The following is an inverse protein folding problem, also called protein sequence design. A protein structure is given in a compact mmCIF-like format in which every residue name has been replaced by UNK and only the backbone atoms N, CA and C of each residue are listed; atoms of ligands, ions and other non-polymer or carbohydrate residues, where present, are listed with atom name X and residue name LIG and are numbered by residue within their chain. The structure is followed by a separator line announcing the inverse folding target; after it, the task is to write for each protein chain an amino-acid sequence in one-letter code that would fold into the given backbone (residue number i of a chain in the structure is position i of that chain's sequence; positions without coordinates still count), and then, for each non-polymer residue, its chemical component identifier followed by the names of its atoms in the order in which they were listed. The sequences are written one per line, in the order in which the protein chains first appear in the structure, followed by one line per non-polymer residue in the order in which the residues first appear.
data_IF_040369036316
#
_entry.id   IF_040369036316
#
_cell.length_a   1.000
_cell.length_b   1.000
_cell.length_c   1.000
_cell.angle_alpha   90.00
_cell.angle_beta   90.00
_cell.angle_gamma   90.00
#
_symmetry.space_group_name_H-M   'P 1'
#
loop_
_entity.id
_entity.type
_entity.pdbx_description
1 polymer ?
#
# COMPACT_ATOMS: atom_id res chain seq x y z
N UNK A 1 8.89 -16.56 96.94
CA UNK A 1 7.96 -15.86 96.34
C UNK A 1 8.17 -16.01 94.72
N UNK A 2 7.41 -16.15 94.14
CA UNK A 2 7.40 -16.23 92.56
C UNK A 2 7.20 -15.24 92.00
N UNK A 3 7.88 -15.48 90.39
CA UNK A 3 7.96 -13.99 89.51
C UNK A 3 6.44 -14.57 89.17
N UNK A 4 6.06 -13.10 88.56
CA UNK A 4 4.70 -12.79 87.31
C UNK A 4 5.28 -12.46 86.01
N UNK A 5 5.42 -13.28 85.29
CA UNK A 5 5.65 -12.44 83.85
C UNK A 5 4.00 -11.65 83.12
N UNK A 6 4.64 -10.30 83.06
CA UNK A 6 3.76 -9.58 82.12
C UNK A 6 3.65 -10.28 80.83
N UNK A 7 2.68 -10.79 80.43
CA UNK A 7 2.22 -10.97 79.04
C UNK A 7 1.39 -9.54 77.82
N UNK A 8 2.45 -8.79 77.47
CA UNK A 8 1.37 -8.07 76.73
C UNK A 8 1.01 -8.33 75.38
N UNK A 9 -0.04 -8.94 75.00
CA UNK A 9 -0.51 -9.02 73.78
C UNK A 9 -1.57 -7.55 73.43
N UNK A 10 -0.89 -7.95 72.30
CA UNK A 10 -1.33 -6.24 71.24
C UNK A 10 -2.82 -6.76 70.87
N UNK A 11 -4.09 -5.32 70.74
CA UNK A 11 -5.28 -5.83 70.64
C UNK A 11 -5.82 -6.13 69.46
N UNK A 12 -6.85 -6.71 69.29
CA UNK A 12 -7.45 -7.21 67.89
C UNK A 12 -7.29 -6.11 66.44
N UNK A 13 -7.29 -4.92 67.22
CA UNK A 13 -7.99 -3.83 66.36
C UNK A 13 -7.20 -2.88 65.41
N UNK A 14 -5.93 -2.86 65.55
CA UNK A 14 -4.71 -2.20 64.47
C UNK A 14 -4.25 -2.85 63.28
N UNK A 15 -4.38 -4.17 62.70
CA UNK A 15 -4.21 -4.75 61.96
C UNK A 15 -5.23 -4.52 60.47
N UNK A 16 -6.16 -4.52 60.84
CA UNK A 16 -7.19 -4.24 59.90
C UNK A 16 -7.10 -2.77 58.86
N UNK A 17 -6.74 -1.88 59.29
CA UNK A 17 -6.00 -0.66 58.64
C UNK A 17 -4.99 -0.95 58.08
N UNK A 18 -3.87 -1.42 58.11
CA UNK A 18 -2.70 -2.18 57.45
C UNK A 18 -3.02 -2.63 56.86
N UNK A 19 -3.44 -3.77 56.62
CA UNK A 19 -3.83 -4.56 55.22
C UNK A 19 -4.54 -4.16 54.50
N UNK A 20 -5.64 -3.27 54.66
CA UNK A 20 -6.33 -2.17 53.67
C UNK A 20 -5.56 -2.08 52.71
N UNK A 21 -4.77 -0.84 53.49
CA UNK A 21 -4.35 -0.05 52.64
C UNK A 21 -3.08 -0.73 51.60
N UNK A 22 -2.40 -1.88 51.93
CA UNK A 22 -1.39 -2.84 51.59
C UNK A 22 -2.11 -3.92 50.23
N UNK A 23 -3.53 -3.55 50.86
CA UNK A 23 -4.54 -4.59 49.77
C UNK A 23 -4.90 -3.42 48.31
N UNK A 24 -5.07 -2.14 48.92
CA UNK A 24 -5.37 -1.24 48.37
C UNK A 24 -4.42 -0.71 47.27
N UNK A 25 -3.19 -0.48 47.99
CA UNK A 25 -1.90 -0.69 47.21
C UNK A 25 -1.62 -1.31 46.44
N UNK A 26 -1.85 -2.42 46.18
CA UNK A 26 -1.48 -3.83 45.31
C UNK A 26 -2.56 -3.27 44.21
N UNK A 27 -3.52 -3.40 44.60
CA UNK A 27 -4.80 -3.25 43.25
C UNK A 27 -4.68 -1.87 42.36
N UNK A 28 -4.43 -0.73 42.98
CA UNK A 28 -3.93 0.61 41.90
C UNK A 28 -2.89 0.05 41.43
N UNK A 29 -1.87 -0.94 41.98
CA UNK A 29 -0.36 -1.08 41.42
C UNK A 29 -1.02 -1.97 40.27
N UNK A 30 -1.83 -3.04 40.23
CA UNK A 30 -2.39 -4.02 39.27
C UNK A 30 -2.94 -3.45 38.55
N UNK A 31 -3.88 -2.25 38.79
CA UNK A 31 -4.70 -1.66 37.30
C UNK A 31 -3.76 -0.74 36.59
N UNK A 32 -2.78 -0.33 37.22
CA UNK A 32 -2.02 0.53 36.61
C UNK A 32 -0.91 -0.46 35.61
N UNK A 33 -0.60 -1.25 35.97
CA UNK A 33 -0.02 -1.90 35.13
C UNK A 33 -0.61 -2.98 33.94
N UNK A 34 -1.99 -3.12 33.82
CA UNK A 34 -2.98 -3.41 33.19
C UNK A 34 -3.21 -2.33 32.17
N UNK A 35 -3.23 -1.31 32.74
CA UNK A 35 -3.96 0.02 31.78
C UNK A 35 -2.60 0.05 30.95
N UNK A 36 -1.72 0.29 31.86
CA UNK A 36 0.39 0.65 30.51
C UNK A 36 0.17 -0.25 29.46
N UNK A 37 -0.26 -1.76 29.72
CA UNK A 37 -0.58 -3.24 28.94
C UNK A 37 -0.99 -2.95 27.97
N UNK A 38 -2.80 -2.19 28.43
CA UNK A 38 -3.95 -1.84 27.58
C UNK A 38 -3.53 -0.62 26.60
N UNK A 39 -2.46 0.33 26.70
CA UNK A 39 -2.26 1.54 25.84
C UNK A 39 -1.13 0.91 24.78
N UNK A 40 -0.23 -0.04 25.70
CA UNK A 40 0.89 -0.75 24.61
C UNK A 40 -0.01 -1.30 23.54
N UNK A 41 -0.80 -2.11 23.86
CA UNK A 41 -1.43 -2.98 22.79
C UNK A 41 -2.41 -2.38 22.26
N UNK A 42 -3.03 -1.05 22.10
CA UNK A 42 -3.67 0.09 21.47
C UNK A 42 -2.43 0.38 20.51
N UNK A 43 -1.07 1.03 21.22
CA UNK A 43 -0.29 1.72 20.42
C UNK A 43 -0.27 0.77 19.21
N UNK A 44 0.25 -0.50 19.73
CA UNK A 44 0.75 -1.22 18.94
C UNK A 44 -0.19 -2.09 17.27
N UNK A 45 -1.70 -2.13 18.17
CA UNK A 45 -2.46 -2.33 16.59
C UNK A 45 -2.72 -0.96 16.50
N UNK A 46 -2.34 0.37 16.34
CA UNK A 46 -2.56 1.50 15.66
C UNK A 46 -0.94 1.72 15.14
N UNK A 47 -0.36 1.32 15.64
CA UNK A 47 1.09 1.47 14.85
C UNK A 47 1.84 0.24 14.18
N UNK A 48 1.57 -0.81 14.59
CA UNK A 48 1.94 -1.93 14.32
C UNK A 48 1.60 -2.52 12.46
N UNK A 49 2.53 -3.50 12.17
CA UNK A 49 2.65 -3.80 10.77
C UNK A 49 1.38 -3.54 9.70
N UNK A 50 0.36 -3.44 10.49
CA UNK A 50 -0.90 -3.40 9.76
C UNK A 50 -2.02 -2.04 9.96
N UNK A 51 -1.11 -1.48 10.44
CA UNK A 51 -2.08 -0.01 11.28
C UNK A 51 -2.70 0.89 9.81
N UNK A 52 -3.77 1.57 10.21
CA UNK A 52 -4.45 2.86 9.23
C UNK A 52 -3.83 3.64 8.40
N UNK A 53 -2.36 4.02 8.97
CA UNK A 53 -1.12 4.32 8.01
C UNK A 53 -1.03 3.68 6.62
N UNK A 54 -1.05 2.60 6.69
CA UNK A 54 -0.51 1.78 5.27
C UNK A 54 -1.62 1.57 4.26
N UNK A 55 -3.09 1.42 4.98
CA UNK A 55 -4.46 1.65 4.10
C UNK A 55 -4.29 3.03 3.53
N UNK A 56 -3.78 4.02 4.06
CA UNK A 56 -4.72 5.48 3.47
C UNK A 56 -3.16 5.37 2.76
N UNK A 57 -1.99 4.96 2.77
CA UNK A 57 -0.76 4.72 1.75
C UNK A 57 -1.17 4.01 0.53
N UNK A 58 -2.07 3.00 0.92
CA UNK A 58 -2.56 1.88 -0.22
C UNK A 58 -3.79 2.69 -1.36
N UNK A 59 -4.45 3.26 -0.61
CA UNK A 59 -5.54 4.58 -1.33
C UNK A 59 -5.21 5.35 -2.09
N UNK A 60 -4.14 5.76 -1.56
CA UNK A 60 -3.64 6.88 -2.19
C UNK A 60 -2.81 6.32 -3.63
N UNK A 61 -2.55 5.32 -3.83
CA UNK A 61 -1.65 4.51 -4.60
C UNK A 61 -2.58 4.07 -5.54
N UNK A 62 -3.41 3.34 -5.21
CA UNK A 62 -4.14 2.94 -6.14
C UNK A 62 -5.32 3.82 -6.69
N UNK A 63 -5.42 5.17 -5.85
CA UNK A 63 -6.26 6.04 -6.64
C UNK A 63 -5.04 6.57 -8.00
N UNK A 64 -3.97 7.27 -7.47
CA UNK A 64 -2.88 7.52 -8.78
C UNK A 64 -2.46 6.32 -9.84
N UNK A 65 -2.82 5.20 -9.62
CA UNK A 65 -2.27 4.07 -10.75
C UNK A 65 -3.79 3.94 -11.48
N UNK A 66 -5.00 4.47 -11.10
CA UNK A 66 -6.39 4.41 -11.80
C UNK A 66 -6.28 5.90 -12.24
N UNK A 67 -6.02 6.99 -11.84
CA UNK A 67 -5.65 7.91 -13.02
C UNK A 67 -4.76 8.03 -13.67
N UNK A 68 -3.34 7.33 -13.77
CA UNK A 68 -2.36 7.53 -14.27
C UNK A 68 -2.88 6.42 -16.05
N UNK A 69 -3.77 4.98 -15.38
CA UNK A 69 -4.50 4.46 -16.74
C UNK A 69 -5.16 5.15 -17.51
N UNK A 70 -6.24 6.06 -16.81
CA UNK A 70 -7.18 6.88 -17.59
C UNK A 70 -6.80 7.76 -18.32
N UNK A 71 -5.11 8.46 -17.85
CA UNK A 71 -4.54 9.00 -18.66
C UNK A 71 -3.81 8.67 -19.96
N UNK A 72 -3.40 7.38 -19.73
CA UNK A 72 -2.31 6.91 -20.89
C UNK A 72 -4.10 6.11 -21.69
N UNK A 73 -5.17 5.40 -21.41
CA UNK A 73 -6.11 5.17 -22.51
C UNK A 73 -6.43 6.26 -22.85
N UNK A 74 -6.81 7.78 -22.52
CA UNK A 74 -7.01 8.88 -23.27
C UNK A 74 -6.14 9.16 -24.48
N UNK A 75 -4.70 9.24 -24.13
CA UNK A 75 -3.37 9.04 -24.91
C UNK A 75 -3.58 8.15 -25.88
N UNK A 76 -3.53 6.93 -25.72
CA UNK A 76 -3.68 5.42 -26.99
C UNK A 76 -5.22 6.19 -27.45
N UNK A 77 -5.99 6.19 -27.15
CA UNK A 77 -7.21 6.61 -27.51
C UNK A 77 -7.26 7.72 -28.74
N UNK A 78 -6.51 8.59 -28.56
CA UNK A 78 -6.10 9.99 -29.57
C UNK A 78 -5.26 9.77 -30.14
N UNK A 79 -3.88 9.36 -30.15
CA UNK A 79 -3.12 8.10 -31.17
C UNK A 79 -3.76 7.18 -32.04
N UNK A 80 -4.77 6.51 -31.42
CA UNK A 80 -5.07 5.96 -32.39
C UNK A 80 -5.85 6.05 -33.35
N UNK A 81 -7.09 7.25 -33.30
CA UNK A 81 -7.62 8.19 -34.00
C UNK A 81 -6.76 8.99 -35.15
N UNK A 82 -5.81 9.74 -34.68
CA UNK A 82 -4.62 10.11 -35.41
C UNK A 82 -3.93 9.12 -36.35
N UNK A 83 -3.37 7.86 -36.05
CA UNK A 83 -3.20 6.95 -37.00
C UNK A 83 -4.08 6.56 -37.74
N UNK A 84 -5.49 6.18 -37.27
CA UNK A 84 -6.43 5.79 -38.29
C UNK A 84 -6.75 6.97 -39.40
N UNK A 85 -6.78 8.50 -38.73
CA UNK A 85 -6.89 9.43 -39.71
C UNK A 85 -5.84 9.59 -40.97
N UNK A 86 -4.56 8.77 -40.37
CA UNK A 86 -3.58 9.22 -41.58
C UNK A 86 -3.50 8.42 -42.30
N UNK A 87 -3.90 6.60 -41.90
CA UNK A 87 -3.83 5.76 -42.39
C UNK A 87 -4.98 5.51 -43.33
N UNK A 88 -5.78 5.82 -43.15
CA UNK A 88 -7.09 6.12 -44.29
C UNK A 88 -7.09 7.04 -45.07
N UNK A 89 -6.33 7.66 -45.95
CA UNK A 89 -5.07 8.44 -47.17
C UNK A 89 -5.22 6.78 -47.81
N UNK A 90 -5.97 7.04 -48.52
CA UNK A 90 -5.20 5.64 -49.46
C UNK A 90 -3.69 5.72 -50.21
N UNK A 91 -3.17 7.27 -49.90
CA UNK A 91 -2.23 7.24 -50.80
C UNK A 91 -1.29 6.76 -49.94
N UNK A 92 -1.32 7.06 -48.60
CA UNK A 92 -0.57 6.29 -47.39
C UNK A 92 -0.38 4.93 -47.25
N UNK A 93 -1.27 4.79 -47.89
CA UNK A 93 -1.65 2.86 -47.86
C UNK A 93 -1.08 2.13 -48.91
N UNK A 94 -1.21 3.11 -50.16
CA UNK A 94 -0.75 2.59 -51.26
C UNK A 94 0.66 2.78 -51.53
N UNK A 95 1.43 3.90 -51.08
CA UNK A 95 2.90 4.35 -50.88
C UNK A 95 3.82 3.22 -50.04
N UNK A 96 3.46 3.22 -48.92
CA UNK A 96 3.83 2.20 -48.04
C UNK A 96 3.59 0.29 -48.81
N UNK A 97 2.55 -0.03 -49.07
CA UNK A 97 2.99 -1.04 -50.37
C UNK A 97 3.68 -1.23 -51.14
N UNK A 98 4.32 -0.02 -51.81
CA UNK A 98 5.08 -0.15 -53.00
C UNK A 98 6.61 -0.20 -52.24
N UNK A 99 6.85 0.77 -51.22
CA UNK A 99 7.91 0.91 -50.87
C UNK A 99 8.28 0.00 -50.13
N UNK A 100 7.65 -0.55 -49.22
CA UNK A 100 7.84 -1.87 -48.20
C UNK A 100 7.75 -3.54 -48.63
N UNK A 101 6.67 -3.32 -49.43
CA UNK A 101 6.00 -4.81 -50.00
C UNK A 101 5.98 -5.36 -51.30
N UNK A 102 6.75 -4.23 -51.79
CA UNK A 102 6.82 -3.73 -53.57
C UNK A 102 5.27 -4.58 -54.62
N UNK A 103 4.81 -3.97 -53.72
CA UNK A 103 3.01 -3.96 -54.63
C UNK A 103 2.75 -3.42 -55.49
N UNK A 104 2.17 -4.00 -56.26
CA UNK A 104 1.49 -3.06 -57.29
C UNK A 104 0.22 -3.42 -57.79
N UNK A 105 -0.76 -2.37 -58.52
CA UNK A 105 -1.89 -2.83 -58.52
C UNK A 105 -2.29 -4.14 -59.88
N UNK A 106 -2.96 -4.28 -59.91
CA UNK A 106 -3.13 -5.25 -61.22
C UNK A 106 -3.26 -4.96 -62.43
N UNK A 107 -2.34 -4.80 -63.48
CA UNK A 107 -2.20 -4.86 -64.61
C UNK A 107 -0.96 -3.56 -64.27
N UNK A 108 -0.15 -3.44 -63.17
CA UNK A 108 0.82 -2.22 -63.44
C UNK A 108 2.03 -3.40 -63.11
N UNK A 109 3.27 -2.86 -63.78
CA UNK A 109 4.83 -3.76 -63.95
C UNK A 109 5.60 -3.14 -62.67
N UNK A 110 6.52 -4.13 -62.59
CA UNK A 110 7.25 -3.60 -61.21
C UNK A 110 9.09 -3.54 -62.19
N UNK A 111 9.45 -2.28 -61.92
CA UNK A 111 11.00 -2.00 -62.61
C UNK A 111 11.68 -2.23 -61.53
N UNK A 112 12.34 -3.68 -61.31
CA UNK A 112 13.44 -3.48 -60.59
C UNK A 112 15.29 -2.83 -61.20
N UNK A 113 15.48 -2.55 -61.13
CA UNK A 113 16.79 -1.84 -61.82
C UNK A 113 18.11 -3.05 -60.87
N UNK A 114 18.85 -3.73 -61.38
CA UNK A 114 19.88 -4.79 -61.21
C UNK A 114 21.24 -3.97 -61.65
N UNK A 115 21.77 -3.65 -60.12
CA UNK A 115 22.94 -2.23 -59.89
C UNK A 115 23.98 -3.17 -61.43
N UNK A 116 23.88 -2.22 -62.73
CA UNK A 116 25.30 -2.19 -63.61
C UNK A 116 26.54 -2.72 -62.94
N UNK A 117 27.04 -4.19 -63.36
CA UNK A 117 28.17 -4.85 -62.86
C UNK A 117 28.85 -4.06 -63.74
N UNK A 118 29.65 -3.04 -62.87
CA UNK A 118 30.97 -2.41 -63.74
C UNK A 118 32.02 -3.01 -63.74
N UNK A 119 32.20 -3.74 -65.20
CA UNK A 119 33.55 -4.32 -65.92
C UNK A 119 34.52 -3.26 -65.85
#
# INVERSE_FOLDING_TARGET
MPFTISNKKKPPYSLKREVARIKKRNTITFYLIAFAIFIYLLGAILFGDMGLFKYKKLYDVKTKLEAEIKTYENENKKIKMEVKALKEDPFYIEKHAREEFGLARQGEYIFQFQPSQQD
#
